data_IF_579449733755
#
_entry.id   IF_579449733755
#
_cell.length_a   1.000
_cell.length_b   1.000
_cell.length_c   1.000
_cell.angle_alpha   90.00
_cell.angle_beta   90.00
_cell.angle_gamma   90.00
#
_symmetry.space_group_name_H-M   'P 1'
#
loop_
_entity.id
_entity.type
_entity.pdbx_description
1 polymer ?
#
# COMPACT_ATOMS: atom_id res chain seq x y z
N UNK A 1 11.31 8.96 15.87
CA UNK A 1 10.61 9.05 14.30
C UNK A 1 11.31 8.31 13.60
N UNK A 2 10.76 7.07 13.14
CA UNK A 2 11.83 5.93 12.40
C UNK A 2 11.45 6.51 11.09
N UNK A 3 12.35 6.82 10.71
CA UNK A 3 12.62 7.87 9.29
C UNK A 3 12.50 6.24 7.84
N UNK A 4 11.12 6.12 7.53
CA UNK A 4 11.15 5.28 6.41
C UNK A 4 11.80 5.59 5.08
N UNK A 5 13.00 4.62 4.95
CA UNK A 5 13.48 4.91 3.60
C UNK A 5 13.40 5.29 2.07
N UNK A 6 13.63 6.24 1.90
CA UNK A 6 12.88 6.29 0.77
C UNK A 6 13.11 5.29 -0.67
N UNK A 7 11.99 5.17 -1.16
CA UNK A 7 12.19 3.66 -2.29
C UNK A 7 12.74 4.35 -3.21
N UNK A 8 14.27 3.64 -3.56
CA UNK A 8 14.37 3.93 -5.22
C UNK A 8 13.92 4.01 -6.31
N UNK A 9 13.53 4.95 -7.16
CA UNK A 9 12.96 4.63 -8.29
C UNK A 9 12.37 3.59 -9.13
N UNK A 10 14.13 2.76 -9.07
CA UNK A 10 13.71 1.55 -9.70
C UNK A 10 12.91 0.48 -9.49
N UNK A 11 12.18 0.62 -8.43
CA UNK A 11 11.61 -0.76 -7.54
C UNK A 11 10.39 0.06 -7.77
N UNK A 12 9.69 1.49 -7.97
CA UNK A 12 8.20 1.97 -8.43
C UNK A 12 8.12 0.70 -9.08
N UNK A 13 8.17 0.74 -10.49
CA UNK A 13 7.60 -0.18 -11.68
C UNK A 13 7.59 -1.61 -10.97
N UNK A 14 8.02 -2.37 -10.20
CA UNK A 14 8.36 -3.47 -9.84
C UNK A 14 6.86 -3.98 -8.86
N UNK A 15 6.80 -3.12 -7.67
CA UNK A 15 5.36 -2.36 -6.78
C UNK A 15 4.60 -2.52 -7.45
N UNK A 16 4.76 -2.00 -8.76
CA UNK A 16 3.01 -1.68 -9.54
C UNK A 16 2.71 -3.26 -10.30
N UNK A 17 3.65 -3.91 -10.56
CA UNK A 17 3.25 -5.17 -11.27
C UNK A 17 2.91 -6.10 -10.26
N UNK A 18 3.51 -6.17 -9.28
CA UNK A 18 2.72 -6.67 -7.99
C UNK A 18 1.67 -6.57 -7.57
N UNK A 19 0.90 -5.20 -7.59
CA UNK A 19 -0.09 -4.58 -7.32
C UNK A 19 -1.25 -4.73 -8.23
N UNK A 20 -0.56 -5.15 -9.97
CA UNK A 20 -1.65 -5.60 -10.80
C UNK A 20 -1.72 -7.23 -10.93
N UNK A 21 -0.80 -7.59 -9.89
CA UNK A 21 -0.68 -9.31 -10.37
C UNK A 21 -1.45 -9.61 -9.41
N UNK A 22 -1.74 -9.04 -8.21
CA UNK A 22 -2.54 -9.59 -7.13
C UNK A 22 -3.96 -8.59 -7.24
N UNK A 23 -4.34 -8.13 -8.18
CA UNK A 23 -5.41 -7.65 -8.60
C UNK A 23 -6.51 -8.81 -8.73
N UNK A 24 -7.53 -8.26 -7.81
CA UNK A 24 -8.94 -8.78 -7.28
C UNK A 24 -10.00 -8.58 -8.62
N UNK A 25 -9.94 -7.03 -9.09
CA UNK A 25 -10.88 -6.12 -9.31
C UNK A 25 -10.49 -5.44 -11.06
N UNK A 26 -10.57 -5.74 -12.05
CA UNK A 26 -10.69 -5.03 -13.20
C UNK A 26 -11.45 -3.66 -13.09
N UNK A 27 -12.87 -3.39 -12.83
CA UNK A 27 -13.74 -2.24 -12.56
C UNK A 27 -13.46 -1.62 -11.06
N UNK A 28 -13.16 -0.19 -11.23
CA UNK A 28 -13.10 -0.15 -9.72
C UNK A 28 -13.14 1.75 -9.66
N UNK A 29 -14.23 2.28 -9.11
CA UNK A 29 -14.28 3.86 -9.66
C UNK A 29 -13.10 4.06 -8.30
N UNK A 30 -12.74 3.97 -7.26
CA UNK A 30 -11.78 4.15 -6.64
C UNK A 30 -10.40 4.52 -6.65
N UNK A 31 -10.53 3.52 -7.61
CA UNK A 31 -8.52 4.00 -8.16
C UNK A 31 -8.91 4.18 -9.94
N UNK A 32 -9.87 4.35 -10.13
CA UNK A 32 -10.20 4.43 -11.87
C UNK A 32 -9.83 3.22 -12.48
N UNK A 33 -9.37 2.25 -12.12
CA UNK A 33 -9.10 0.97 -12.71
C UNK A 33 -7.50 0.87 -12.87
N UNK A 34 -6.72 1.83 -12.22
CA UNK A 34 -5.47 1.18 -12.12
C UNK A 34 -5.02 -0.08 -11.52
N UNK A 35 -6.00 -0.50 -10.29
CA UNK A 35 -5.74 -1.17 -8.99
C UNK A 35 -4.30 -0.36 -7.95
N UNK A 36 -4.12 0.65 -8.08
CA UNK A 36 -3.63 1.23 -7.11
C UNK A 36 -3.61 3.19 -7.18
N UNK A 37 -3.67 3.34 -5.93
CA UNK A 37 -4.03 5.41 -6.06
C UNK A 37 -2.83 6.27 -6.56
N UNK A 38 -1.23 5.62 -6.16
CA UNK A 38 -0.12 6.79 -6.54
C UNK A 38 0.43 6.21 -5.72
N UNK A 39 1.94 6.78 -5.82
CA UNK A 39 2.75 7.00 -5.07
C UNK A 39 3.39 7.77 -4.11
N UNK A 40 3.29 7.55 -3.01
CA UNK A 40 3.72 8.40 -1.97
C UNK A 40 5.12 8.85 -2.08
N UNK A 41 5.68 9.89 -1.24
CA UNK A 41 6.69 11.16 -1.46
C UNK A 41 7.90 9.96 -1.16
N UNK A 42 7.88 8.99 -0.23
CA UNK A 42 8.66 8.02 -0.42
C UNK A 42 8.51 6.91 -1.49
N UNK A 43 8.15 7.28 -2.75
CA UNK A 43 8.25 6.39 -3.62
C UNK A 43 7.06 5.23 -3.12
N UNK A 44 6.73 4.62 -2.11
CA UNK A 44 5.90 3.63 -2.00
C UNK A 44 4.97 3.73 -2.36
N UNK A 45 4.37 2.47 -3.65
CA UNK A 45 3.02 2.46 -3.74
C UNK A 45 1.76 1.92 -3.23
N UNK A 46 0.41 2.99 -3.12
CA UNK A 46 -0.38 3.06 -2.36
C UNK A 46 -1.31 2.19 -3.39
N UNK A 47 -1.26 0.91 -2.78
CA UNK A 47 -2.14 0.14 -3.66
C UNK A 47 -3.99 0.18 -3.08
N UNK A 48 -4.94 -0.43 -3.88
CA UNK A 48 -6.42 -0.08 -3.57
C UNK A 48 -6.49 -1.29 -2.84
N UNK A 49 -7.01 -1.08 -1.82
CA UNK A 49 -8.04 -2.17 -0.84
C UNK A 49 -8.76 -2.71 -1.45
N UNK A 50 -9.67 -2.13 -2.32
CA UNK A 50 -10.72 -2.74 -2.54
C UNK A 50 -10.41 -3.77 -3.82
N UNK A 51 -9.57 -3.51 -4.42
CA UNK A 51 -9.40 -3.98 -5.72
C UNK A 51 -7.72 -4.89 -6.06
N UNK A 52 -7.63 -4.95 -4.96
CA UNK A 52 -5.76 -5.49 -4.91
C UNK A 52 -6.06 -6.03 -3.61
N UNK A 53 -5.87 -7.43 -3.69
CA UNK A 53 -5.18 -8.37 -2.25
C UNK A 53 -3.72 -7.58 -1.42
N UNK A 54 -4.17 -6.90 -0.44
CA UNK A 54 -2.78 -6.06 0.14
C UNK A 54 -2.26 -6.94 0.60
N UNK A 55 -2.79 -8.14 1.21
CA UNK A 55 -2.24 -9.13 2.45
C UNK A 55 -1.11 -9.68 1.02
N UNK A 56 -1.85 -10.01 0.18
CA UNK A 56 -0.64 -10.73 -1.23
C UNK A 56 0.14 -10.17 -1.61
N UNK A 57 0.11 -8.71 -1.63
CA UNK A 57 1.05 -7.91 -2.44
C UNK A 57 1.92 -7.67 -1.13
N UNK A 58 1.42 -7.70 0.13
CA UNK A 58 2.96 -7.11 1.50
C UNK A 58 3.65 -8.11 1.26
N UNK A 59 2.99 -9.49 1.13
CA UNK A 59 4.43 -11.20 1.26
C UNK A 59 4.66 -10.96 -0.18
N UNK A 60 4.28 -10.91 -0.96
CA UNK A 60 5.36 -10.59 -2.12
C UNK A 60 6.40 -9.30 -2.19
N UNK A 61 5.87 -8.31 -1.93
CA UNK A 61 6.83 -7.54 -1.28
C UNK A 61 8.27 -7.63 -0.45
N UNK A 62 7.53 -8.69 0.64
CA UNK A 62 8.25 -8.93 1.61
C UNK A 62 9.39 -9.75 1.20
N UNK A 63 9.03 -10.70 0.38
CA UNK A 63 9.83 -11.70 -0.29
C UNK A 63 11.09 -11.60 -1.07
N UNK A 64 10.21 -10.05 -2.08
CA UNK A 64 11.24 -9.09 -2.77
C UNK A 64 12.37 -8.63 -1.92
N UNK A 65 12.13 -7.82 -1.07
CA UNK A 65 13.34 -7.35 -0.56
C UNK A 65 14.03 -8.19 0.40
N UNK A 66 13.52 -9.27 0.87
CA UNK A 66 14.30 -9.90 1.02
C UNK A 66 15.72 -10.84 0.41
N UNK A 67 14.77 -10.96 -1.30
CA UNK A 67 15.85 -11.34 -2.04
C UNK A 67 16.93 -10.16 -2.63
N UNK A 68 16.55 -8.94 -2.28
CA UNK A 68 17.14 -7.99 -2.69
C UNK A 68 17.94 -7.49 -1.77
N UNK A 69 19.43 -7.27 -1.74
CA UNK A 69 20.43 -7.06 -0.64
C UNK A 69 20.16 -5.61 -0.43
N UNK A 70 19.77 -4.66 -1.05
CA UNK A 70 19.79 -3.40 -0.83
C UNK A 70 18.61 -2.53 -0.52
N UNK A 71 17.73 -3.60 -0.60
CA UNK A 71 16.07 -3.01 0.23
C UNK A 71 16.47 -4.26 1.70
N UNK A 72 16.71 -4.97 1.87
CA UNK A 72 16.41 -5.60 3.15
C UNK A 72 17.65 -4.46 3.66
N UNK A 73 18.70 -4.34 3.17
CA UNK A 73 19.35 -3.50 4.34
C UNK A 73 19.14 -2.11 4.93
N UNK A 74 17.65 -1.64 4.06
CA UNK A 74 16.65 -0.49 3.99
C UNK A 74 15.81 -1.06 4.94
N UNK A 75 15.18 -2.24 4.74
CA UNK A 75 13.74 -2.32 4.75
C UNK A 75 13.71 -3.83 5.71
N UNK A 76 14.28 -4.61 5.73
CA UNK A 76 14.60 -5.57 6.23
C UNK A 76 14.40 -6.10 8.08
N UNK A 77 15.22 -4.83 8.84
CA UNK A 77 14.60 -4.58 10.02
C UNK A 77 13.16 -4.31 10.27
N UNK A 78 12.70 -3.69 9.58
CA UNK A 78 11.08 -3.20 9.45
C UNK A 78 9.92 -4.68 9.43
N UNK A 79 10.81 -5.40 8.36
CA UNK A 79 9.79 -7.04 8.74
C UNK A 79 10.03 -7.80 9.52
N UNK A 80 11.06 -7.76 10.59
CA UNK A 80 12.16 -8.86 11.61
C UNK A 80 11.47 -8.08 12.67
N UNK A 81 11.18 -6.89 12.95
CA UNK A 81 10.24 -6.53 14.22
C UNK A 81 8.99 -6.45 13.93
N UNK A 82 8.44 -6.33 12.69
CA UNK A 82 7.25 -7.11 12.69
C UNK A 82 6.48 -8.51 13.12
N UNK A 83 7.46 -9.60 13.43
CA UNK A 83 7.29 -10.76 13.86
C UNK A 83 6.72 -10.58 15.38
N UNK A 84 7.81 -9.75 15.87
CA UNK A 84 7.95 -9.60 17.28
C UNK A 84 6.10 -8.87 17.61
N UNK A 85 5.91 -7.68 17.40
CA UNK A 85 4.73 -7.07 17.83
C UNK A 85 3.43 -7.01 16.65
N UNK A 86 2.28 -7.89 17.62
CA UNK A 86 1.07 -8.05 17.11
C UNK A 86 0.06 -7.10 15.73
N UNK A 87 -0.48 -7.87 14.75
CA UNK A 87 -1.40 -7.09 14.07
C UNK A 87 -2.17 -6.32 14.59
N UNK A 88 -2.04 -4.52 14.10
CA UNK A 88 -2.81 -3.85 13.98
C UNK A 88 -3.80 -3.45 13.51
N UNK A 89 -4.79 -3.87 13.63
CA UNK A 89 -5.91 -3.20 12.33
C UNK A 89 -6.45 -2.02 12.01
N UNK A 90 -5.44 -1.41 11.13
CA UNK A 90 -6.12 0.16 10.91
C UNK A 90 -7.61 -0.01 10.26
N UNK A 91 -8.28 -0.24 11.24
CA UNK A 91 -9.97 0.42 11.71
C UNK A 91 -9.99 2.05 11.70
N UNK A 92 -9.25 2.63 10.81
CA UNK A 92 -10.05 4.50 10.83
C UNK A 92 -11.29 4.34 10.74
N UNK A 93 -11.82 4.53 11.60
CA UNK A 93 -13.61 4.97 11.32
C UNK A 93 -13.39 6.10 11.11
N UNK A 94 -14.65 5.89 9.95
CA UNK A 94 -14.86 6.89 8.69
C UNK A 94 -15.60 7.35 9.33
N UNK A 95 -16.09 9.13 9.88
CA UNK A 95 -17.46 9.47 10.12
C UNK A 95 -18.08 9.83 9.10
N UNK A 96 -19.38 9.37 8.95
CA UNK A 96 -20.36 9.76 8.46
C UNK A 96 -20.78 11.18 7.46
N UNK A 97 -20.15 11.70 6.07
CA UNK A 97 -20.41 13.04 5.74
C UNK A 97 -21.87 13.63 6.26
N UNK A 98 -21.86 14.34 7.07
CA UNK A 98 -23.11 14.97 7.39
C UNK A 98 -23.99 15.52 5.91
N UNK A 99 -25.15 15.42 5.98
CA UNK A 99 -25.67 15.79 4.81
C UNK A 99 -25.84 17.26 4.64
N UNK A 100 -24.95 17.84 3.61
CA UNK A 100 -24.62 19.30 3.66
C UNK A 100 -26.43 19.27 3.29
N UNK A 101 -26.73 20.88 4.37
CA UNK A 101 -28.24 21.49 4.02
C UNK A 101 -28.19 21.63 2.46
N UNK A 102 -29.19 21.52 1.45
CA UNK A 102 -29.81 22.27 0.42
C UNK A 102 -29.96 23.44 0.58
N UNK A 103 -29.63 24.16 0.41
CA UNK A 103 -30.33 25.54 -0.11
C UNK A 103 -31.77 25.72 -0.10
N UNK A 104 -32.74 26.17 0.36
CA UNK A 104 -34.03 26.04 0.16
C UNK A 104 -34.07 27.31 -1.06
N UNK A 105 -35.34 27.09 -1.75
CA UNK A 105 -35.23 28.57 -3.03
C UNK A 105 -35.63 29.69 -2.70
#
# INVERSE_FOLDING_TARGET
>A
MDDVPKLPERYVPKAKEMALKHRTKEKCKACYDRGYHGINQLNLLITCHKCVDTDAVVEEWRAFVKDTPELAEMYGDYFEAEEEEGGEKADAGRPDPKPYPSPSP
#
